data_IF_565360266500
#
_entry.id   IF_565360266500
#
_cell.length_a   1.000
_cell.length_b   1.000
_cell.length_c   1.000
_cell.angle_alpha   90.00
_cell.angle_beta   90.00
_cell.angle_gamma   90.00
#
_symmetry.space_group_name_H-M   'P 1'
#
loop_
_entity.id
_entity.type
_entity.pdbx_description
1 polymer ?
#
# COMPACT_ATOMS: atom_id res chain seq x y z
N UNK A 1 9.43 11.59 5.60
CA UNK A 1 10.93 12.16 5.67
C UNK A 1 11.12 13.12 7.11
N UNK A 2 9.70 14.18 6.95
CA UNK A 2 9.97 14.94 7.99
C UNK A 2 9.80 14.28 9.30
N UNK A 3 9.41 12.99 9.71
CA UNK A 3 9.19 12.25 10.97
C UNK A 3 10.49 11.52 11.27
N UNK A 4 11.38 11.64 10.16
CA UNK A 4 12.97 11.05 10.18
C UNK A 4 12.81 9.21 10.00
N UNK A 5 11.54 9.07 9.18
CA UNK A 5 11.37 7.46 8.55
C UNK A 5 12.43 7.73 7.00
N UNK A 6 12.86 6.52 7.15
CA UNK A 6 13.55 6.10 5.84
C UNK A 6 12.28 5.62 4.49
N UNK A 7 12.75 6.46 3.60
CA UNK A 7 11.92 6.28 2.90
C UNK A 7 12.50 5.01 1.47
N UNK A 8 11.65 4.01 1.08
CA UNK A 8 12.17 3.31 0.15
C UNK A 8 10.93 3.14 -1.00
N UNK A 9 11.33 3.19 -2.59
CA UNK A 9 10.55 3.39 -3.60
C UNK A 9 10.96 2.05 -4.04
N UNK A 10 9.75 1.58 -4.88
CA UNK A 10 9.43 0.32 -5.47
C UNK A 10 9.40 0.86 -7.02
N UNK A 11 10.17 0.64 -7.43
CA UNK A 11 9.84 0.92 -9.31
C UNK A 11 9.55 -0.40 -9.84
N UNK A 12 8.44 0.36 -10.94
CA UNK A 12 7.86 -0.90 -12.15
C UNK A 12 8.98 -0.89 -13.26
N UNK A 13 9.81 0.40 -13.12
CA UNK A 13 11.11 0.35 -14.18
C UNK A 13 12.50 -0.41 -13.55
N UNK A 14 13.53 -0.70 -14.94
CA UNK A 14 14.24 -1.11 -14.69
C UNK A 14 15.65 -0.19 -14.90
N UNK A 15 15.42 0.62 -14.78
CA UNK A 15 16.84 1.85 -14.65
C UNK A 15 15.71 3.13 -14.42
N UNK A 16 16.83 3.82 -13.50
CA UNK A 16 16.53 5.31 -13.60
C UNK A 16 15.78 6.28 -14.54
N UNK A 17 16.61 6.27 -15.43
CA UNK A 17 15.82 6.75 -17.13
C UNK A 17 14.51 6.64 -17.25
N UNK A 18 13.99 5.40 -17.21
CA UNK A 18 13.16 4.55 -17.80
C UNK A 18 12.04 5.03 -16.44
N UNK A 19 12.25 5.17 -15.15
CA UNK A 19 11.40 5.56 -14.22
C UNK A 19 11.07 6.97 -14.34
N UNK A 20 12.39 7.51 -15.14
CA UNK A 20 12.03 9.45 -14.84
C UNK A 20 11.42 9.26 -16.36
N UNK A 21 11.69 8.91 -17.36
CA UNK A 21 11.58 9.48 -18.63
C UNK A 21 10.16 8.52 -19.02
N UNK A 22 10.03 7.06 -19.02
CA UNK A 22 8.48 6.54 -19.44
C UNK A 22 7.55 6.57 -18.27
N UNK A 23 7.68 5.90 -17.01
CA UNK A 23 7.21 5.88 -16.14
C UNK A 23 6.44 7.05 -15.59
N UNK A 24 7.72 8.45 -15.68
CA UNK A 24 6.83 9.97 -14.77
C UNK A 24 7.18 9.52 -13.39
N UNK A 25 7.90 8.99 -13.04
CA UNK A 25 8.08 9.18 -11.41
C UNK A 25 9.15 9.96 -11.12
N UNK A 26 8.99 10.67 -9.67
CA UNK A 26 9.46 11.21 -9.20
C UNK A 26 10.93 10.49 -8.41
N UNK A 27 12.01 11.51 -7.89
CA UNK A 27 13.52 11.07 -7.46
C UNK A 27 13.30 11.33 -6.15
N UNK A 28 12.82 12.15 -5.91
CA UNK A 28 12.81 13.22 -4.70
C UNK A 28 12.23 12.52 -3.32
N UNK A 29 12.76 12.98 -2.29
CA UNK A 29 12.36 12.55 -1.36
C UNK A 29 12.35 10.63 -0.69
N UNK A 30 13.19 10.05 -1.89
CA UNK A 30 13.49 8.96 -1.36
C UNK A 30 15.31 8.42 -0.67
N UNK A 31 15.40 7.26 0.05
CA UNK A 31 16.79 7.26 0.15
C UNK A 31 17.00 6.26 -0.50
N UNK A 32 15.82 5.37 -1.18
CA UNK A 32 16.46 4.09 -1.77
C UNK A 32 15.40 3.87 -2.96
N UNK A 33 15.98 3.62 -3.80
CA UNK A 33 14.62 3.57 -5.11
C UNK A 33 15.56 2.05 -5.83
N UNK A 34 14.59 0.91 -5.57
CA UNK A 34 14.73 -0.66 -6.31
C UNK A 34 13.87 -0.53 -7.40
N UNK A 35 14.73 -0.47 -8.60
CA UNK A 35 14.30 -0.90 -9.90
C UNK A 35 13.83 -2.15 -10.32
N UNK A 36 13.11 -2.54 -9.70
CA UNK A 36 12.39 -3.87 -10.21
C UNK A 36 12.49 -4.74 -11.55
N UNK A 37 12.26 -3.75 -12.63
CA UNK A 37 11.84 -4.39 -13.88
C UNK A 37 10.72 -5.08 -14.33
N UNK A 38 9.80 -5.32 -13.41
CA UNK A 38 8.39 -5.90 -13.66
C UNK A 38 7.14 -5.21 -13.72
N UNK A 39 7.25 -4.17 -14.32
CA UNK A 39 6.18 -3.25 -14.41
C UNK A 39 5.35 -2.92 -13.26
N UNK A 40 4.05 -2.80 -13.59
CA UNK A 40 2.80 -2.55 -12.21
C UNK A 40 2.65 -3.35 -11.73
N UNK A 41 2.30 -4.71 -12.39
CA UNK A 41 1.85 -6.10 -11.57
C UNK A 41 3.06 -6.71 -10.52
N UNK A 42 4.03 -6.62 -11.41
CA UNK A 42 5.17 -7.10 -10.23
C UNK A 42 5.83 -6.09 -9.45
N UNK A 43 5.63 -5.32 -9.29
CA UNK A 43 6.28 -4.12 -8.56
C UNK A 43 5.51 -3.98 -7.44
N UNK A 44 4.07 -4.14 -7.53
CA UNK A 44 3.14 -3.72 -6.90
C UNK A 44 3.07 -5.38 -5.74
N UNK A 45 3.26 -6.82 -6.45
CA UNK A 45 3.37 -7.58 -5.89
C UNK A 45 4.45 -7.71 -4.58
N UNK A 46 5.88 -7.26 -4.96
CA UNK A 46 7.11 -6.89 -4.13
C UNK A 46 6.59 -5.77 -3.08
N UNK A 47 6.18 -5.19 -3.49
CA UNK A 47 6.11 -3.55 -2.80
C UNK A 47 5.30 -4.16 -1.36
N UNK A 48 4.14 -4.96 -1.39
CA UNK A 48 3.15 -5.39 -0.29
C UNK A 48 3.21 -6.66 0.35
N UNK A 49 4.41 -7.53 -0.66
CA UNK A 49 4.51 -8.59 0.16
C UNK A 49 6.01 -8.64 1.11
N UNK A 50 6.77 -7.27 1.01
CA UNK A 50 7.56 -6.70 1.45
C UNK A 50 7.39 -5.61 2.96
N UNK A 51 5.80 -5.54 2.98
CA UNK A 51 5.35 -4.51 3.66
C UNK A 51 4.68 -5.36 5.00
N UNK A 52 5.39 -4.81 6.63
CA UNK A 52 4.10 -5.34 7.94
C UNK A 52 2.79 -4.98 7.24
N UNK A 53 2.52 -3.95 7.02
CA UNK A 53 0.95 -3.50 6.59
C UNK A 53 1.33 -2.62 5.15
N UNK A 54 -0.23 -1.92 4.88
CA UNK A 54 -0.53 -1.78 3.54
C UNK A 54 -1.34 -0.57 4.23
N UNK A 55 -1.08 0.73 3.69
CA UNK A 55 -2.12 1.90 3.64
C UNK A 55 -2.66 2.23 2.25
N UNK A 56 -4.01 2.59 1.88
CA UNK A 56 -4.52 2.62 1.03
C UNK A 56 -5.35 4.11 1.26
N UNK A 57 -4.99 5.08 0.28
CA UNK A 57 -5.84 6.17 0.24
C UNK A 57 -6.55 6.63 -1.41
N UNK A 58 -5.95 7.62 -1.69
CA UNK A 58 -6.79 7.67 -2.98
C UNK A 58 -6.30 7.34 -3.93
N UNK A 59 -6.96 6.00 -4.70
CA UNK A 59 -5.87 5.24 -5.45
C UNK A 59 -7.36 4.42 -6.78
N UNK A 60 -6.58 3.85 -7.89
CA UNK A 60 -7.23 3.21 -9.43
C UNK A 60 -6.62 2.14 -9.38
N UNK A 61 -6.66 1.46 -10.54
CA UNK A 61 -7.07 0.12 -10.82
C UNK A 61 -5.24 -0.62 -9.89
N UNK A 62 -4.19 0.36 -9.77
CA UNK A 62 -3.40 0.02 -8.97
C UNK A 62 -3.17 -0.52 -7.96
N UNK A 63 -3.96 0.44 -7.09
CA UNK A 63 -4.16 0.50 -5.67
C UNK A 63 -5.39 -0.55 -5.41
N UNK A 64 -6.16 -0.56 -6.24
CA UNK A 64 -7.02 -1.94 -6.08
C UNK A 64 -6.64 -3.37 -6.07
N UNK A 65 -5.35 -3.31 -7.42
CA UNK A 65 -4.13 -4.54 -6.85
C UNK A 65 -3.19 -5.07 -5.67
N UNK A 66 -2.69 -3.87 -5.05
CA UNK A 66 -2.47 -4.21 -3.90
C UNK A 66 -2.44 -3.84 -3.14
N UNK A 67 -4.40 -3.74 -2.87
CA UNK A 67 -5.63 -4.09 -1.85
C UNK A 67 -5.60 -5.85 -2.14
N UNK A 68 -5.97 -6.16 -3.00
CA UNK A 68 -6.54 -7.27 -3.15
C UNK A 68 -5.09 -8.33 -2.88
N UNK A 69 -3.91 -8.12 -3.02
CA UNK A 69 -2.44 -8.95 -2.95
C UNK A 69 -2.86 -8.97 -1.25
N UNK A 70 -2.72 -8.07 -0.58
CA UNK A 70 -2.66 -7.55 1.04
C UNK A 70 -3.92 -8.81 1.41
N UNK A 71 -4.57 -8.38 1.07
CA UNK A 71 -5.58 -9.04 1.55
C UNK A 71 -5.65 -10.68 2.02
N UNK A 72 -5.49 -11.48 0.46
CA UNK A 72 -5.10 -12.44 0.06
C UNK A 72 -3.91 -12.89 1.03
N UNK A 73 -2.79 -12.23 1.17
CA UNK A 73 -1.90 -12.58 2.07
C UNK A 73 -2.05 -12.32 3.37
N UNK A 74 -3.29 -12.02 3.57
CA UNK A 74 -3.75 -11.56 5.37
C UNK A 74 -2.99 -10.26 6.18
N UNK A 75 -2.50 -9.54 5.27
CA UNK A 75 -1.93 -8.67 5.67
C UNK A 75 -2.90 -7.21 6.55
N UNK A 76 -2.68 -6.77 7.83
CA UNK A 76 -3.07 -5.48 8.18
C UNK A 76 -2.95 -5.05 6.51
N UNK A 77 -4.24 -3.95 6.63
CA UNK A 77 -4.43 -3.20 5.61
C UNK A 77 -5.20 -1.89 6.57
N UNK A 78 -5.20 -0.77 6.16
CA UNK A 78 -5.64 0.48 6.64
C UNK A 78 -5.92 1.33 5.53
N UNK A 79 -7.29 1.75 5.57
CA UNK A 79 -8.20 2.64 4.54
C UNK A 79 -8.26 3.67 4.89
N UNK A 80 -7.93 4.93 4.37
CA UNK A 80 -7.71 6.10 4.61
C UNK A 80 -9.33 6.81 3.77
N UNK A 81 -10.39 6.53 4.46
CA UNK A 81 -11.47 7.65 4.00
C UNK A 81 -11.51 8.90 4.07
N UNK A 82 -11.93 9.22 2.76
CA UNK A 82 -11.94 10.98 2.17
C UNK A 82 -13.38 10.74 1.19
N UNK A 83 -13.17 12.15 0.54
CA UNK A 83 -13.83 12.12 -0.48
C UNK A 83 -13.83 11.68 -2.08
N UNK A 84 -12.69 10.81 -2.12
CA UNK A 84 -12.21 10.25 -3.51
C UNK A 84 -13.22 8.89 -3.72
N UNK A 85 -13.39 8.18 -3.12
CA UNK A 85 -14.86 7.00 -3.44
C UNK A 85 -13.97 5.51 -3.41
N UNK A 86 -12.54 5.73 -3.16
CA UNK A 86 -12.19 4.65 -3.34
C UNK A 86 -11.81 3.29 -2.20
N UNK A 87 -12.25 4.31 -0.79
CA UNK A 87 -12.48 3.82 0.64
C UNK A 87 -14.47 2.74 0.48
N UNK A 88 -15.14 3.58 -0.07
CA UNK A 88 -16.08 2.82 -0.55
C UNK A 88 -16.23 1.83 -1.62
N UNK A 89 -15.52 1.75 -2.37
CA UNK A 89 -15.51 0.52 -3.37
C UNK A 89 -14.80 -0.11 -2.47
N UNK A 90 -13.69 -0.56 -2.08
CA UNK A 90 -13.21 -1.58 -1.36
C UNK A 90 -14.08 -1.95 -0.55
N UNK A 91 -14.77 -0.99 0.56
CA UNK A 91 -15.58 -1.65 1.20
C UNK A 91 -16.99 -2.71 0.57
N UNK A 92 -17.49 -1.88 -0.92
CA UNK A 92 -18.56 -2.68 -1.41
C UNK A 92 -17.65 -4.39 -1.87
N UNK A 93 -16.53 -4.31 -2.12
CA UNK A 93 -15.67 -5.49 -2.49
C UNK A 93 -15.41 -6.61 -1.61
N UNK A 94 -15.15 -5.99 -0.27
CA UNK A 94 -15.54 -6.91 0.98
C UNK A 94 -16.43 -7.39 0.78
N UNK A 95 -17.28 -6.70 1.49
CA UNK A 95 -19.09 -7.25 1.38
C UNK A 95 -19.64 -8.26 0.36
N UNK A 96 -19.01 -7.84 -1.00
CA UNK A 96 -19.45 -8.47 -2.27
C UNK A 96 -18.62 -9.94 -1.87
N UNK A 97 -17.52 -10.04 -1.95
CA UNK A 97 -16.78 -10.94 -1.70
C UNK A 97 -16.89 -12.44 -0.91
N UNK A 98 -17.82 -12.19 0.17
CA UNK A 98 -17.85 -13.36 1.28
C UNK A 98 -17.31 -13.70 1.76
N UNK A 99 -15.78 -12.47 1.81
CA UNK A 99 -14.90 -14.25 2.61
C UNK A 99 -14.52 -13.00 4.07
N UNK A 100 -15.28 -12.97 4.45
CA UNK A 100 -14.92 -11.69 5.66
C UNK A 100 -13.89 -10.59 5.40
N UNK A 101 -14.05 -9.58 6.75
CA UNK A 101 -13.35 -8.14 6.86
C UNK A 101 -11.65 -8.58 6.86
N UNK A 102 -11.28 -9.57 6.68
CA UNK A 102 -9.51 -9.57 6.81
C UNK A 102 -9.05 -8.86 8.29
N UNK A 103 -7.83 -8.46 8.20
CA UNK A 103 -7.46 -7.56 8.83
C UNK A 103 -7.44 -5.73 8.53
N UNK A 104 -9.00 -5.28 8.18
CA UNK A 104 -8.93 -4.33 7.17
C UNK A 104 -9.80 -3.30 8.74
N UNK A 105 -8.95 -1.93 8.24
CA UNK A 105 -9.57 -0.71 8.98
C UNK A 105 -10.03 0.50 8.23
N UNK A 106 -10.65 1.06 8.77
CA UNK A 106 -10.97 2.18 8.33
C UNK A 106 -11.02 3.24 8.98
N UNK A 107 -10.54 4.06 8.55
CA UNK A 107 -10.43 6.02 9.25
C UNK A 107 -9.63 6.89 8.67
N UNK A 108 -10.80 8.12 8.95
CA UNK A 108 -10.50 9.32 8.10
C UNK A 108 -9.52 10.09 8.45
N UNK A 109 -9.12 9.71 9.91
CA UNK A 109 -8.08 10.39 10.76
C UNK A 109 -6.37 9.60 10.31
N UNK A 110 -5.30 10.22 9.33
CA UNK A 110 -4.27 9.37 9.08
C UNK A 110 -3.60 8.76 10.34
N UNK A 111 -3.41 10.09 11.55
CA UNK A 111 -2.59 9.61 12.21
C UNK A 111 -3.30 8.52 13.01
N UNK A 112 -4.98 8.59 13.42
CA UNK A 112 -5.36 7.16 14.22
C UNK A 112 -5.12 6.02 13.24
N UNK A 113 -5.21 6.05 11.78
CA UNK A 113 -5.00 4.72 11.14
C UNK A 113 -3.81 4.08 11.57
N UNK A 114 -2.61 5.10 11.13
CA UNK A 114 -1.50 4.76 11.67
C UNK A 114 -1.07 3.81 13.27
N UNK A 115 -1.63 4.46 13.46
CA UNK A 115 -1.59 3.67 15.29
C UNK A 115 -2.27 2.64 15.28
N UNK A 116 -3.87 2.66 14.71
CA UNK A 116 -4.26 1.48 14.57
C UNK A 116 -3.57 0.03 13.99
N UNK A 117 -3.10 0.75 13.05
CA UNK A 117 -2.52 -0.47 12.24
C UNK A 117 -1.36 -0.88 13.45
N UNK A 118 -0.01 -0.24 14.11
CA UNK A 118 0.35 -0.70 14.85
C UNK A 118 0.14 -1.51 15.58
N UNK A 119 -0.72 -1.21 16.34
CA UNK A 119 -1.58 -2.00 17.27
C UNK A 119 -1.74 -3.04 16.52
N UNK A 120 -1.82 -3.78 15.02
CA UNK A 120 -2.69 -4.85 14.78
C UNK A 120 -0.82 -5.46 14.11
N UNK A 121 0.03 -4.38 14.07
CA UNK A 121 1.13 -5.64 13.17
C UNK A 121 2.24 -6.19 14.72
N UNK A 122 1.95 -5.51 16.14
CA UNK A 122 2.11 -6.03 17.21
C UNK A 122 1.76 -6.91 17.84
N UNK A 123 0.72 -7.27 17.47
CA UNK A 123 -0.04 -8.31 17.70
C UNK A 123 0.05 -9.42 16.91
N UNK A 124 0.42 -9.35 15.75
CA UNK A 124 1.09 -10.41 14.61
C UNK A 124 2.53 -11.17 14.40
N UNK A 125 3.23 -10.23 15.21
CA UNK A 125 4.75 -10.21 15.26
C UNK A 125 4.88 -11.02 16.73
N UNK A 126 5.61 -12.78 16.24
CA UNK A 126 6.38 -13.56 17.02
C UNK A 126 7.20 -12.42 17.61
N UNK A 127 7.15 -12.32 18.55
CA UNK A 127 8.47 -11.64 19.25
C UNK A 127 9.08 -12.81 20.85
#
# INVERSE_FOLDING_TARGET
>A
KEEGGISIGLSPASTEREHVEDYKLPLEYQDLIIYTGFGYSGRNLLLTRSSDAVIVGCGRMGTLNEFTIAYEDNKPIGILQGSWGTDELIDKIIKESHRGPGKVIFDSDPKKLVERLIEIIKKDKIV
#
